data_IF_881280460480
#
_entry.id   IF_881280460480
#
_cell.length_a   1.000
_cell.length_b   1.000
_cell.length_c   1.000
_cell.angle_alpha   90.00
_cell.angle_beta   90.00
_cell.angle_gamma   90.00
#
_symmetry.space_group_name_H-M   'P 1'
#
loop_
_entity.id
_entity.type
_entity.pdbx_description
1 polymer ?
#
# COMPACT_ATOMS: atom_id res chain seq x y z
N UNK A 1 -1.11 -13.95 -9.34
CA UNK A 1 -0.96 -12.10 -8.93
C UNK A 1 -0.39 -11.50 -8.62
N UNK A 2 0.65 -10.85 -9.33
CA UNK A 2 0.71 -9.31 -8.27
C UNK A 2 0.63 -7.64 -8.70
N UNK A 3 0.24 -7.21 -7.49
CA UNK A 3 -0.10 -5.88 -8.31
C UNK A 3 1.02 -4.66 -7.75
N UNK A 4 1.27 -3.87 -8.20
CA UNK A 4 2.24 -2.64 -7.02
C UNK A 4 1.19 -1.41 -6.53
N UNK A 5 1.42 -1.28 -5.58
CA UNK A 5 0.77 -0.20 -4.14
C UNK A 5 1.79 0.76 -4.24
N UNK A 6 1.73 1.73 -4.41
CA UNK A 6 2.72 3.37 -4.00
C UNK A 6 1.44 4.27 -3.07
N UNK A 7 2.07 4.60 -2.29
CA UNK A 7 1.83 5.64 -1.67
C UNK A 7 2.51 6.93 -1.12
N UNK A 8 2.44 7.81 -1.42
CA UNK A 8 3.16 9.47 -1.21
C UNK A 8 2.83 10.05 0.21
N UNK A 9 3.42 10.16 0.64
CA UNK A 9 3.07 10.41 2.61
C UNK A 9 4.12 11.32 3.09
N UNK A 10 3.82 12.50 3.58
CA UNK A 10 4.48 13.04 5.14
C UNK A 10 4.92 12.38 6.36
N UNK A 11 3.90 11.02 6.43
CA UNK A 11 4.20 11.08 7.65
C UNK A 11 4.83 9.30 8.36
N UNK A 12 6.00 9.69 8.34
CA UNK A 12 7.54 8.70 8.57
C UNK A 12 7.08 7.40 9.25
N UNK A 13 5.83 7.48 9.86
CA UNK A 13 5.90 5.88 10.96
C UNK A 13 4.86 5.60 9.55
N UNK A 14 4.59 5.72 8.77
CA UNK A 14 2.89 4.98 8.34
C UNK A 14 3.59 3.68 7.59
N UNK A 15 5.19 3.45 7.21
CA UNK A 15 6.20 2.13 6.74
C UNK A 15 5.75 0.76 7.94
N UNK A 16 5.96 1.88 9.34
CA UNK A 16 6.30 1.09 10.58
C UNK A 16 4.89 0.59 11.01
N UNK A 17 3.88 1.48 11.00
CA UNK A 17 2.12 1.02 11.24
C UNK A 17 1.97 0.32 9.85
N UNK A 18 2.26 0.06 9.12
CA UNK A 18 1.42 -0.47 7.52
C UNK A 18 1.42 -1.89 8.09
N UNK A 19 2.66 -2.66 8.79
CA UNK A 19 2.98 -3.83 9.20
C UNK A 19 3.41 -4.05 10.86
N UNK A 20 3.18 -3.19 11.91
CA UNK A 20 2.80 -3.19 12.99
C UNK A 20 4.60 -3.71 13.28
N UNK A 21 5.68 -3.17 12.61
CA UNK A 21 7.01 -3.48 12.96
C UNK A 21 7.88 -2.10 13.36
N UNK A 22 8.70 -2.81 14.10
CA UNK A 22 9.77 -1.76 14.61
C UNK A 22 10.89 -1.28 13.63
N UNK A 23 10.77 -2.12 12.14
CA UNK A 23 11.98 -1.65 11.15
C UNK A 23 11.30 -1.53 9.79
N UNK A 24 11.41 -0.60 9.26
CA UNK A 24 10.74 -0.35 7.81
C UNK A 24 11.75 0.06 7.10
N UNK A 25 11.90 0.05 5.53
CA UNK A 25 11.19 -1.13 4.58
C UNK A 25 12.11 -2.12 5.36
N UNK A 26 11.54 -3.40 5.09
CA UNK A 26 12.22 -4.92 5.28
C UNK A 26 11.95 -5.65 3.73
N UNK A 27 13.38 -6.83 3.88
CA UNK A 27 13.33 -7.80 2.62
C UNK A 27 12.82 -8.94 2.83
N UNK A 28 12.15 -8.84 4.03
CA UNK A 28 11.34 -10.33 4.40
C UNK A 28 10.10 -9.76 4.05
N UNK A 29 9.20 -10.99 2.57
CA UNK A 29 7.77 -11.06 3.29
C UNK A 29 6.78 -10.59 3.94
N UNK A 30 5.80 -10.10 4.20
CA UNK A 30 4.68 -9.83 5.37
C UNK A 30 3.11 -10.21 4.88
N UNK A 31 2.68 -11.66 5.33
CA UNK A 31 1.44 -11.44 5.49
C UNK A 31 0.36 -10.21 5.99
N UNK A 32 -0.47 -10.58 5.19
CA UNK A 32 -1.80 -9.51 4.61
C UNK A 32 -2.44 -9.55 5.46
N UNK A 33 -3.73 -9.02 5.87
CA UNK A 33 -4.88 -9.75 5.93
C UNK A 33 -5.73 -9.78 4.74
N UNK A 34 -6.41 -11.33 4.58
CA UNK A 34 -7.26 -11.23 3.68
C UNK A 34 -5.80 -12.83 2.82
N UNK A 35 -4.96 -12.63 3.33
CA UNK A 35 -3.74 -13.79 3.11
C UNK A 35 -2.86 -13.41 1.26
N UNK A 36 -3.12 -12.14 1.66
CA UNK A 36 -2.07 -11.45 0.91
C UNK A 36 -0.66 -11.46 1.04
N UNK A 37 -0.05 -10.88 0.47
CA UNK A 37 1.85 -11.13 0.72
C UNK A 37 2.74 -9.87 0.51
N UNK A 38 3.21 -9.06 1.04
CA UNK A 38 3.78 -7.78 0.51
C UNK A 38 5.83 -8.52 0.70
N UNK A 39 6.14 -8.92 -0.74
CA UNK A 39 7.04 -9.63 -1.05
C UNK A 39 8.39 -8.58 -1.26
N UNK A 40 7.73 -7.27 -1.14
CA UNK A 40 8.71 -6.21 -1.26
C UNK A 40 8.45 -4.88 -1.25
N UNK A 41 9.15 -3.90 -0.37
CA UNK A 41 9.13 -2.80 0.62
C UNK A 41 9.79 -1.87 0.47
N UNK A 42 9.89 -0.87 -0.70
CA UNK A 42 10.84 0.33 -0.88
C UNK A 42 10.54 1.66 -0.16
N UNK A 43 11.27 2.13 0.05
CA UNK A 43 11.22 3.88 0.47
C UNK A 43 11.83 4.83 -0.15
N UNK A 44 11.50 5.69 -0.33
CA UNK A 44 12.35 6.71 -1.08
C UNK A 44 12.07 8.00 -0.62
N UNK A 45 12.87 8.60 0.53
CA UNK A 45 12.53 9.81 0.93
C UNK A 45 13.34 11.30 0.00
N UNK A 46 12.53 12.02 -0.12
CA UNK A 46 11.91 13.30 -1.16
C UNK A 46 12.79 14.79 -0.33
N UNK A 47 14.22 14.61 -0.02
CA UNK A 47 14.46 16.14 1.25
C UNK A 47 14.29 17.48 -0.07
N UNK A 48 14.37 17.24 -1.13
CA UNK A 48 13.74 18.48 -2.64
C UNK A 48 12.73 18.89 -2.13
N UNK A 49 12.31 18.61 -1.89
CA UNK A 49 10.48 19.29 -1.54
C UNK A 49 10.67 20.35 -0.51
N UNK A 50 10.00 21.21 -0.49
CA UNK A 50 9.67 22.17 0.59
C UNK A 50 8.87 21.69 1.69
N UNK A 51 8.23 20.68 1.69
CA UNK A 51 8.08 19.42 2.94
C UNK A 51 8.56 18.39 2.41
N UNK A 52 9.00 17.53 3.36
CA UNK A 52 9.85 16.20 3.25
C UNK A 52 8.70 15.18 3.15
N UNK A 53 8.68 14.32 2.41
CA UNK A 53 7.93 13.26 1.15
C UNK A 53 9.25 12.10 1.51
N UNK A 54 7.61 10.77 2.01
CA UNK A 54 8.11 9.38 1.75
C UNK A 54 7.45 9.41 0.27
N UNK A 55 7.97 8.21 -0.38
CA UNK A 55 7.11 6.96 -0.91
C UNK A 55 7.41 5.50 -0.94
N UNK A 56 6.45 5.30 -0.39
CA UNK A 56 6.09 4.06 -0.22
C UNK A 56 5.52 2.95 -1.49
N UNK A 57 6.98 2.08 -1.79
CA UNK A 57 6.03 1.37 -2.85
C UNK A 57 5.57 -0.48 -2.30
N UNK A 58 4.77 -1.09 -2.71
CA UNK A 58 4.61 -1.96 -2.04
C UNK A 58 4.38 -2.98 -3.73
N UNK A 59 5.17 -4.47 -3.32
CA UNK A 59 4.88 -5.49 -4.40
C UNK A 59 4.16 -6.05 -3.67
N UNK A 60 2.82 -6.61 -3.86
CA UNK A 60 1.70 -7.14 -3.19
C UNK A 60 1.07 -8.64 -3.93
N UNK A 61 1.72 -9.62 -3.69
CA UNK A 61 0.95 -10.98 -4.27
C UNK A 61 -0.10 -11.57 -3.78
N UNK A 62 -0.92 -12.10 -4.95
CA UNK A 62 -2.27 -12.53 -4.49
C UNK A 62 -2.35 -14.00 -5.06
N UNK A 63 -2.69 -14.96 -4.14
CA UNK A 63 -3.42 -16.18 -4.91
C UNK A 63 -4.88 -16.25 -5.06
N UNK A 64 -4.72 -17.55 -5.31
CA UNK A 64 -7.09 -17.65 -5.79
C UNK A 64 -7.56 -17.87 -4.12
N UNK A 65 -6.42 -17.95 -3.33
CA UNK A 65 -7.61 -18.12 -1.79
C UNK A 65 -7.50 -16.67 -1.06
N UNK A 66 -6.94 -15.53 -1.60
CA UNK A 66 -7.13 -14.36 -1.49
C UNK A 66 -8.24 -13.12 -1.34
N UNK A 67 -8.56 -13.09 0.08
CA UNK A 67 -9.98 -11.90 -0.19
C UNK A 67 -9.07 -10.47 -0.54
N UNK A 68 -9.76 -10.04 -1.85
CA UNK A 68 -9.31 -8.65 -2.24
C UNK A 68 -10.29 -7.53 -1.22
N UNK A 69 -11.10 -7.70 -0.56
CA UNK A 69 -12.19 -7.28 0.39
C UNK A 69 -11.26 -7.09 2.29
N UNK A 70 -11.01 -8.03 2.18
CA UNK A 70 -9.78 -7.79 3.65
C UNK A 70 -8.41 -7.11 3.64
N UNK A 71 -7.90 -7.35 2.20
CA UNK A 71 -6.74 -6.81 2.17
C UNK A 71 -7.08 -5.13 1.92
N UNK A 72 -8.31 -4.42 0.87
CA UNK A 72 -8.66 -3.22 0.79
C UNK A 72 -8.63 -2.52 2.00
N UNK A 73 -9.10 -3.38 3.27
CA UNK A 73 -9.89 -3.00 4.40
C UNK A 73 -8.80 -2.56 5.36
N UNK A 74 -7.75 -3.72 4.98
CA UNK A 74 -6.46 -3.24 5.69
C UNK A 74 -5.94 -2.00 5.57
N UNK A 75 -5.51 -1.68 4.46
CA UNK A 75 -4.88 -0.87 3.90
C UNK A 75 -5.68 0.33 3.92
N UNK A 76 -7.03 0.61 3.69
CA UNK A 76 -7.85 1.88 3.57
C UNK A 76 -7.82 2.03 5.37
N UNK A 77 -7.70 1.02 6.23
CA UNK A 77 -7.93 1.22 7.71
C UNK A 77 -6.48 2.12 8.40
N UNK A 78 -4.90 1.44 7.70
CA UNK A 78 -3.99 2.04 7.96
C UNK A 78 -4.08 3.40 7.07
N UNK A 79 -4.16 3.69 6.23
CA UNK A 79 -4.00 5.30 5.64
C UNK A 79 -4.90 5.98 6.27
N UNK A 80 -6.21 5.68 6.73
CA UNK A 80 -7.16 6.72 7.17
C UNK A 80 -6.78 7.26 8.89
N UNK A 81 -5.92 6.31 9.48
CA UNK A 81 -4.86 6.69 10.65
C UNK A 81 -4.52 8.59 10.80
N UNK A 82 -4.02 8.66 9.78
CA UNK A 82 -3.44 10.71 9.23
C UNK A 82 -4.02 10.52 7.99
N UNK A 83 -5.49 10.79 7.59
CA UNK A 83 -5.29 10.82 6.24
C UNK A 83 -5.00 11.96 5.53
N UNK A 84 -4.89 13.68 6.38
CA UNK A 84 -3.93 14.36 6.10
C UNK A 84 -2.84 14.27 5.85
N UNK A 85 -2.13 13.35 6.09
CA UNK A 85 -0.48 13.46 5.63
C UNK A 85 -0.03 12.52 4.63
N UNK A 86 -1.66 12.01 4.03
CA UNK A 86 -1.04 10.79 2.42
C UNK A 86 -1.43 11.90 1.33
N UNK A 87 -0.81 11.94 0.80
CA UNK A 87 -0.45 12.86 -0.40
C UNK A 87 -1.43 12.43 -1.96
N UNK A 88 -0.99 11.21 -1.81
CA UNK A 88 -1.37 10.12 -3.22
C UNK A 88 -1.46 8.69 -2.73
N UNK A 89 -2.54 7.91 -3.02
CA UNK A 89 -2.37 6.84 -3.35
C UNK A 89 -2.63 5.97 -4.58
N UNK A 90 -1.56 5.27 -5.11
CA UNK A 90 -1.53 4.54 -6.66
C UNK A 90 -1.73 3.11 -6.29
N UNK A 91 -2.46 2.40 -7.03
CA UNK A 91 -2.65 0.77 -7.16
C UNK A 91 -2.71 0.29 -8.91
N UNK A 92 -1.85 -0.63 -9.01
CA UNK A 92 -1.90 -0.80 -10.15
C UNK A 92 -1.24 0.02 -11.29
N UNK A 93 -0.55 1.20 -10.44
CA UNK A 93 -0.23 2.13 -11.94
C UNK A 93 -1.31 3.36 -11.82
N UNK A 94 -2.54 3.21 -10.89
CA UNK A 94 -3.43 4.15 -11.59
C UNK A 94 -3.77 4.97 -9.96
N UNK A 95 -4.27 6.26 -9.57
CA UNK A 95 -4.40 6.89 -8.82
C UNK A 95 -5.76 6.52 -8.50
N UNK A 96 -6.24 6.51 -7.18
CA UNK A 96 -6.98 5.87 -5.97
C UNK A 96 -7.53 7.02 -5.21
N UNK A 97 -8.98 7.22 -4.78
CA UNK A 97 -8.91 7.99 -3.91
C UNK A 97 -9.13 7.11 -2.63
N UNK A 98 -8.76 7.55 -1.31
CA UNK A 98 -8.52 6.91 -0.24
C UNK A 98 -10.05 6.78 0.60
N UNK A 99 -10.74 5.69 -0.12
CA UNK A 99 -11.68 4.97 0.07
C UNK A 99 -12.15 4.12 -0.28
N UNK A 100 -12.68 2.81 0.94
CA UNK A 100 -12.63 1.26 0.66
C UNK A 100 -13.35 1.08 -0.48
N UNK A 101 -14.30 1.25 -0.92
CA UNK A 101 -14.77 0.41 -2.42
C UNK A 101 -13.63 0.77 -3.40
N UNK A 102 -13.12 1.80 -3.97
CA UNK A 102 -12.31 2.47 -4.78
C UNK A 102 -11.13 1.35 -4.77
N UNK A 103 -10.79 1.45 -3.60
CA UNK A 103 -9.10 0.69 -3.33
C UNK A 103 -9.66 -0.71 -3.26
N UNK A 104 -11.03 -1.42 -2.99
CA UNK A 104 -11.09 -2.58 -4.05
C UNK A 104 -11.35 -3.13 -4.82
N UNK A 105 -12.14 -1.74 -6.10
CA UNK A 105 -12.24 -1.80 -7.22
C UNK A 105 -11.02 -1.92 -7.95
N UNK A 106 -9.49 -0.67 -7.51
CA UNK A 106 -8.20 -0.66 -8.34
C UNK A 106 -7.70 -1.41 -7.88
N UNK A 107 -7.90 -2.85 -6.75
CA UNK A 107 -7.17 -3.97 -6.47
C UNK A 107 -7.82 -5.27 -7.67
N UNK A 108 -9.63 -5.28 -7.71
CA UNK A 108 -9.53 -6.26 -8.29
C UNK A 108 -9.42 -5.85 -10.65
N UNK A 109 -8.84 -4.26 -10.28
CA UNK A 109 -8.87 -4.29 -11.93
C UNK A 109 -7.79 -4.41 -11.81
N UNK A 110 -6.64 -4.13 -11.20
CA UNK A 110 -5.33 -4.51 -11.09
C UNK A 110 -4.95 -6.01 -11.42
N UNK A 111 -5.62 -6.85 -10.72
CA UNK A 111 -5.60 -8.77 -10.87
C UNK A 111 -5.67 -8.58 -12.07
N UNK A 112 -7.49 -8.04 -12.53
CA UNK A 112 -7.47 -8.57 -13.77
C UNK A 112 -6.39 -8.40 -15.09
N UNK A 113 -5.93 -7.17 -15.01
CA UNK A 113 -5.14 -6.64 -16.29
C UNK A 113 -3.39 -7.43 -16.20
N UNK A 114 -3.68 -8.01 -14.52
CA UNK A 114 -2.18 -9.04 -14.96
C UNK A 114 -2.07 -10.45 -15.01
N UNK A 115 -3.38 -10.93 -15.85
CA UNK A 115 -3.64 -12.14 -16.46
C UNK A 115 -3.54 -11.89 -17.91
#
# INVERSE_FOLDING_TARGET
MRIEVRIITRDYELGLRLFDTRRFPSRYPKAIPGGAVVGSQSLIENEDSTEWTEVIDLAVDFDENCSVEMFANWLYGKLTAKPDDIYSLAIAGKTVEIDEAEIVRAVEAGLKSSN
#
